data_IF_793003297040
#
_entry.id   IF_793003297040
#
_cell.length_a   1.000
_cell.length_b   1.000
_cell.length_c   1.000
_cell.angle_alpha   90.00
_cell.angle_beta   90.00
_cell.angle_gamma   90.00
#
_symmetry.space_group_name_H-M   'P 1'
#
loop_
_entity.id
_entity.type
_entity.pdbx_description
1 polymer ?
#
# COMPACT_ATOMS: atom_id res chain seq x y z
N UNK A 1 -23.77 10.30 1.97
CA UNK A 1 -23.61 10.92 0.84
C UNK A 1 -23.63 9.73 -0.10
N UNK A 2 -23.80 10.19 -1.35
CA UNK A 2 -23.86 9.45 -2.93
C UNK A 2 -22.82 9.65 -3.75
N UNK A 3 -22.68 8.05 -3.98
CA UNK A 3 -21.35 8.07 -5.18
C UNK A 3 -20.91 8.96 -6.85
N UNK A 4 -22.66 9.64 -6.35
CA UNK A 4 -22.20 10.67 -7.80
C UNK A 4 -21.61 12.36 -7.23
N UNK A 5 -21.63 12.55 -6.24
CA UNK A 5 -20.14 13.49 -5.79
C UNK A 5 -18.97 13.54 -5.91
N UNK A 6 -18.95 15.08 -6.27
CA UNK A 6 -17.88 14.99 -7.04
C UNK A 6 -16.46 14.59 -6.16
N UNK A 7 -16.61 15.03 -4.63
CA UNK A 7 -15.86 14.66 -3.41
C UNK A 7 -15.88 13.27 -3.60
N UNK A 8 -16.83 12.40 -4.03
CA UNK A 8 -16.84 10.39 -3.81
C UNK A 8 -15.32 10.74 -4.86
N UNK A 9 -14.81 11.00 -5.91
CA UNK A 9 -14.12 10.64 -6.99
C UNK A 9 -13.09 11.59 -7.43
N UNK A 10 -12.84 12.64 -6.85
CA UNK A 10 -11.98 13.51 -6.60
C UNK A 10 -10.66 13.75 -5.21
N UNK A 11 -9.70 13.67 -5.29
CA UNK A 11 -8.54 13.74 -4.64
C UNK A 11 -8.55 14.87 -4.19
N UNK A 12 -9.62 15.67 -3.42
CA UNK A 12 -9.54 16.60 -2.49
C UNK A 12 -8.73 16.78 -1.14
N UNK A 13 -7.95 17.26 -1.45
CA UNK A 13 -6.69 17.61 -0.18
C UNK A 13 -7.61 18.95 0.66
N UNK A 14 -8.34 18.97 1.51
CA UNK A 14 -9.24 19.69 2.23
C UNK A 14 -9.93 19.49 3.77
N UNK A 15 -10.01 20.16 4.87
CA UNK A 15 -10.38 19.40 5.94
C UNK A 15 -11.91 19.62 5.63
N UNK A 16 -12.37 18.14 5.17
CA UNK A 16 -13.43 18.13 4.65
C UNK A 16 -13.46 16.58 4.34
N UNK A 17 -14.39 16.19 5.74
CA UNK A 17 -15.08 14.08 5.54
C UNK A 17 -16.12 13.99 4.92
N UNK A 18 -15.99 13.03 3.95
CA UNK A 18 -17.13 12.26 3.53
C UNK A 18 -17.48 11.03 4.25
N UNK A 19 -18.80 10.92 4.35
CA UNK A 19 -19.59 10.02 5.24
C UNK A 19 -20.10 8.73 4.31
N UNK A 20 -20.43 8.07 4.00
CA UNK A 20 -20.62 7.30 3.56
C UNK A 20 -21.32 6.14 4.55
N UNK A 21 -22.88 5.69 4.46
CA UNK A 21 -23.71 4.70 4.87
C UNK A 21 -23.58 3.48 4.55
N UNK A 22 -23.87 2.34 5.44
CA UNK A 22 -23.57 0.68 4.53
C UNK A 22 -24.20 0.06 5.42
N UNK A 23 -25.37 -0.82 4.98
CA UNK A 23 -26.17 -2.00 5.71
C UNK A 23 -25.59 -2.96 5.90
N UNK A 24 -24.77 -3.86 4.88
CA UNK A 24 -24.53 -5.16 5.10
C UNK A 24 -22.79 -5.15 4.94
N UNK A 25 -22.47 -6.04 6.07
CA UNK A 25 -21.35 -6.56 6.08
C UNK A 25 -21.37 -7.75 5.50
N UNK A 26 -20.43 -7.98 4.44
CA UNK A 26 -21.25 -9.39 3.99
C UNK A 26 -20.03 -10.36 4.77
N UNK A 27 -20.89 -11.20 5.94
CA UNK A 27 -20.51 -12.00 6.92
C UNK A 27 -19.18 -11.25 7.86
N UNK A 28 -19.36 -11.19 8.96
CA UNK A 28 -19.29 -10.79 10.09
C UNK A 28 -18.67 -12.09 10.84
N UNK A 29 -17.13 -12.69 10.61
CA UNK A 29 -17.02 -14.07 10.98
C UNK A 29 -15.41 -13.48 11.72
N UNK A 30 -15.45 -13.56 13.16
CA UNK A 30 -13.92 -13.36 14.48
C UNK A 30 -12.88 -12.32 13.44
N UNK A 31 -12.89 -11.50 14.65
CA UNK A 31 -11.93 -10.02 14.79
C UNK A 31 -10.80 -9.71 13.90
N UNK A 32 -10.34 -11.09 13.69
CA UNK A 32 -8.87 -11.74 12.62
C UNK A 32 -9.38 -12.05 11.83
N UNK A 33 -10.00 -12.97 11.08
CA UNK A 33 -10.14 -13.22 9.94
C UNK A 33 -10.98 -11.50 8.76
N UNK A 34 -11.54 -10.99 9.55
CA UNK A 34 -12.18 -9.49 9.22
C UNK A 34 -10.95 -8.89 8.07
N UNK A 35 -9.79 -8.53 9.52
CA UNK A 35 -9.05 -7.72 9.37
C UNK A 35 -8.41 -8.41 8.20
N UNK A 36 -7.63 -9.60 8.15
CA UNK A 36 -7.13 -9.95 6.73
C UNK A 36 -7.81 -10.06 5.43
N UNK A 37 -9.01 -10.37 5.62
CA UNK A 37 -9.87 -10.47 4.18
C UNK A 37 -10.13 -8.83 3.42
N UNK A 38 -10.23 -8.12 4.30
CA UNK A 38 -10.28 -6.65 3.81
C UNK A 38 -9.12 -5.85 3.27
N UNK A 39 -7.89 -6.16 4.07
CA UNK A 39 -6.55 -6.08 4.12
C UNK A 39 -6.14 -6.62 2.96
N UNK A 40 -6.66 -7.67 2.34
CA UNK A 40 -6.33 -8.42 0.92
C UNK A 40 -7.41 -8.14 -0.07
N UNK A 41 -8.02 -7.62 -0.19
CA UNK A 41 -9.33 -7.05 -0.80
C UNK A 41 -8.98 -5.75 -0.97
N UNK A 42 -8.47 -4.54 -0.33
CA UNK A 42 -7.92 -3.20 -0.47
C UNK A 42 -7.40 -3.31 -1.48
N UNK A 43 -7.51 -2.53 -2.80
CA UNK A 43 -6.73 -2.36 -3.70
C UNK A 43 -5.65 -1.03 -2.93
N UNK A 44 -4.57 -1.09 -2.16
CA UNK A 44 -3.50 0.02 -1.69
C UNK A 44 -2.49 -0.43 -1.77
N UNK A 45 -1.80 0.23 -1.22
CA UNK A 45 -0.16 -0.11 -1.22
C UNK A 45 0.12 -0.16 0.07
N UNK A 46 -0.59 0.10 1.38
CA UNK A 46 -0.68 -0.08 2.63
C UNK A 46 -1.96 0.16 3.27
N UNK A 47 -1.89 -0.47 4.60
CA UNK A 47 -3.33 -0.94 5.39
C UNK A 47 -3.00 -0.58 6.60
N UNK A 48 -3.63 0.41 7.53
CA UNK A 48 -3.34 0.80 8.95
C UNK A 48 -4.67 -0.21 9.60
N UNK A 49 -4.63 -0.94 10.65
CA UNK A 49 -5.53 -1.26 11.31
C UNK A 49 -5.52 -0.79 12.54
N UNK A 50 -6.99 -0.23 13.09
CA UNK A 50 -7.12 0.08 14.24
C UNK A 50 -6.31 1.32 14.53
N UNK A 51 -5.77 2.09 13.39
CA UNK A 51 -4.86 3.26 13.91
C UNK A 51 -4.81 4.31 12.28
N UNK A 52 -5.44 5.27 13.10
CA UNK A 52 -5.31 6.63 11.56
C UNK A 52 -3.42 7.19 11.75
N UNK A 53 -2.20 6.14 12.00
CA UNK A 53 -1.28 6.96 11.14
C UNK A 53 -0.22 4.96 10.94
N UNK A 54 0.15 5.09 9.75
CA UNK A 54 1.06 4.29 9.32
C UNK A 54 2.34 4.78 8.51
N UNK A 55 2.59 5.52 9.25
CA UNK A 55 3.76 6.27 8.80
C UNK A 55 4.98 5.35 9.68
N UNK A 56 5.92 5.06 9.05
CA UNK A 56 6.87 4.48 9.96
C UNK A 56 8.29 4.46 8.77
N UNK A 57 9.51 4.70 9.01
CA UNK A 57 10.44 4.52 7.80
C UNK A 57 10.74 3.08 7.64
N UNK A 58 11.05 2.13 8.57
CA UNK A 58 11.58 0.85 8.44
C UNK A 58 10.12 0.13 7.30
N UNK A 59 9.15 0.61 6.88
CA UNK A 59 8.07 0.45 6.24
C UNK A 59 7.78 0.57 5.25
N UNK A 60 7.78 0.02 4.06
CA UNK A 60 7.60 0.45 2.68
C UNK A 60 6.65 1.78 2.41
N UNK A 61 6.78 2.51 1.43
CA UNK A 61 5.75 3.94 1.56
C UNK A 61 5.57 3.24 0.18
N UNK A 62 4.30 3.26 -0.35
CA UNK A 62 4.17 3.50 -1.75
C UNK A 62 2.68 3.21 -2.06
N UNK A 63 2.35 3.96 -3.56
CA UNK A 63 1.12 3.52 -4.46
C UNK A 63 0.97 2.26 -4.73
N UNK A 64 -0.57 1.99 -5.47
CA UNK A 64 -0.66 0.95 -6.72
C UNK A 64 -1.33 2.31 -7.87
N UNK A 65 -1.45 0.87 -8.43
CA UNK A 65 -2.13 1.90 -9.94
C UNK A 65 -1.24 2.99 -10.44
N UNK A 66 -2.75 4.13 -10.54
CA UNK A 66 -2.24 5.16 -10.65
C UNK A 66 -2.25 6.26 -9.64
N UNK A 67 -1.90 5.88 -8.56
CA UNK A 67 -1.39 6.21 -7.22
C UNK A 67 0.55 6.00 -6.86
N UNK A 68 1.16 5.06 -7.88
CA UNK A 68 2.10 5.10 -8.29
C UNK A 68 3.21 3.55 -8.62
N UNK A 69 3.73 3.10 -8.42
CA UNK A 69 4.35 1.61 -8.78
C UNK A 69 5.62 1.61 -7.78
N UNK A 70 5.95 2.35 -7.69
CA UNK A 70 7.85 2.37 -6.77
C UNK A 70 7.30 1.84 -4.96
N UNK A 71 8.57 1.74 -4.55
CA UNK A 71 8.15 2.04 -2.87
C UNK A 71 9.42 3.03 -2.48
N UNK A 72 9.13 3.65 -1.59
CA UNK A 72 9.94 4.26 -0.34
C UNK A 72 10.19 4.12 0.70
N UNK A 73 11.44 4.40 1.36
CA UNK A 73 11.57 3.38 3.04
C UNK A 73 12.12 2.14 2.64
N UNK A 74 12.01 1.63 4.10
CA UNK A 74 12.33 0.29 4.65
C UNK A 74 13.49 -0.23 3.85
N UNK A 75 13.76 -1.35 3.63
CA UNK A 75 14.97 -2.25 3.02
C UNK A 75 14.69 -2.44 1.76
N UNK A 76 13.64 -2.28 1.17
CA UNK A 76 13.11 -2.18 -0.52
C UNK A 76 13.47 -0.54 -1.17
N UNK A 77 13.52 0.46 -0.31
CA UNK A 77 13.30 2.12 -1.21
C UNK A 77 15.17 2.16 -1.36
N UNK A 78 16.46 1.60 -1.52
CA UNK A 78 17.60 1.62 -1.65
C UNK A 78 17.38 1.17 -3.31
N UNK A 79 16.69 -0.12 -3.60
CA UNK A 79 16.26 -1.07 -5.19
C UNK A 79 15.91 0.45 -5.96
N UNK A 80 15.34 1.30 -6.13
CA UNK A 80 14.66 2.03 -6.87
C UNK A 80 16.58 3.18 -7.51
N UNK A 81 17.05 3.11 -6.24
CA UNK A 81 18.23 3.75 -6.98
C UNK A 81 19.25 2.83 -7.27
N UNK A 82 19.36 1.83 -6.73
CA UNK A 82 20.18 0.54 -7.40
C UNK A 82 20.41 0.02 -8.47
N UNK A 83 21.23 0.00 -9.48
CA UNK A 83 21.23 -0.90 -10.42
C UNK A 83 22.10 -2.47 -10.28
N UNK A 84 21.04 -3.73 -10.38
CA UNK A 84 21.78 -4.60 -10.18
C UNK A 84 22.91 -5.24 -11.57
N UNK A 85 23.81 -5.04 -11.08
CA UNK A 85 24.76 -6.01 -12.29
C UNK A 85 25.79 -6.85 -11.89
N UNK A 86 25.36 -7.98 -13.21
CA UNK A 86 26.23 -9.71 -12.66
C UNK A 86 27.79 -9.16 -13.43
N UNK A 87 28.36 -9.56 -12.80
CA UNK A 87 29.99 -10.05 -13.06
C UNK A 87 30.08 -11.78 -12.65
N UNK A 88 30.81 -12.30 -13.88
CA UNK A 88 31.13 -13.15 -14.08
C UNK A 88 32.76 -13.03 -14.43
N UNK A 89 33.41 -13.55 -13.37
CA UNK A 89 34.96 -13.93 -13.89
C UNK A 89 35.59 -15.33 -14.12
N UNK A 90 35.34 -15.57 -15.70
CA UNK A 90 36.38 -16.45 -16.21
C UNK A 90 38.05 -16.44 -16.23
N UNK A 91 38.56 -18.03 -16.17
CA UNK A 91 39.94 -18.21 -16.16
C UNK A 91 40.54 -18.08 -14.86
N UNK A 92 40.07 -18.23 -13.80
CA UNK A 92 40.65 -18.40 -12.41
C UNK A 92 41.50 -19.30 -12.41
N UNK A 93 43.31 -19.40 -11.96
CA UNK A 93 44.05 -20.49 -12.10
C UNK A 93 43.08 -21.46 -11.07
N UNK A 94 43.56 -22.76 -11.49
CA UNK A 94 43.43 -24.09 -10.38
C UNK A 94 44.44 -24.08 -9.86
N UNK A 95 44.44 -23.49 -8.78
CA UNK A 95 45.60 -24.04 -7.73
C UNK A 95 45.20 -25.15 -6.60
#
# INVERSE_FOLDING_TARGET
MTHDMRLASEKTFRPVAALFAFDEEEEAIREENRLFRVAEALEVGMVGANTGTVSNVAAPLGGIKESGLEREGSKYGIDEFAQVKIITIGGLPLT
#
